data_IF_898779443261
#
_entry.id   IF_898779443261
#
_cell.length_a   1.000
_cell.length_b   1.000
_cell.length_c   1.000
_cell.angle_alpha   90.00
_cell.angle_beta   90.00
_cell.angle_gamma   90.00
#
_symmetry.space_group_name_H-M   'P 1'
#
loop_
_entity.id
_entity.type
_entity.pdbx_description
1 polymer ?
#
# COMPACT_ATOMS: atom_id res chain seq x y z
N UNK A 1 -37.34 -60.11 31.61
CA UNK A 1 -35.98 -59.82 32.86
C UNK A 1 -35.19 -58.45 32.63
N UNK A 2 -34.83 -57.54 33.51
CA UNK A 2 -34.57 -55.96 33.44
C UNK A 2 -33.63 -55.54 32.61
N UNK A 3 -33.51 -54.75 31.54
CA UNK A 3 -32.57 -53.76 31.13
C UNK A 3 -31.62 -52.85 32.12
N UNK A 4 -30.79 -53.21 32.45
CA UNK A 4 -29.78 -52.21 33.27
C UNK A 4 -29.58 -50.84 32.76
N UNK A 5 -30.67 -49.79 33.31
CA UNK A 5 -29.69 -48.52 33.09
C UNK A 5 -28.84 -48.17 33.71
N UNK A 6 -27.27 -48.29 33.04
CA UNK A 6 -26.29 -47.48 33.75
C UNK A 6 -26.52 -46.08 33.64
N UNK A 7 -26.11 -45.93 35.17
CA UNK A 7 -26.53 -44.60 35.32
C UNK A 7 -25.52 -43.15 34.89
N UNK A 8 -25.39 -41.82 34.51
CA UNK A 8 -25.17 -41.10 33.58
C UNK A 8 -23.84 -40.96 34.80
N UNK A 9 -22.47 -41.03 34.21
CA UNK A 9 -21.14 -40.47 35.10
C UNK A 9 -21.38 -39.16 35.53
N UNK A 10 -21.04 -39.09 36.34
CA UNK A 10 -21.27 -37.57 37.61
C UNK A 10 -20.16 -36.71 37.58
N UNK A 11 -19.22 -37.08 36.39
CA UNK A 11 -18.11 -36.31 36.27
C UNK A 11 -18.09 -35.36 34.55
N UNK A 12 -19.17 -35.13 34.09
CA UNK A 12 -18.83 -34.52 32.98
C UNK A 12 -19.46 -32.75 33.47
N UNK A 13 -20.28 -32.53 34.39
CA UNK A 13 -20.73 -31.06 34.91
C UNK A 13 -19.12 -30.10 35.69
N UNK A 14 -18.14 -31.18 36.30
CA UNK A 14 -16.78 -30.64 36.46
C UNK A 14 -16.03 -30.53 35.76
N UNK A 15 -15.94 -31.23 34.94
CA UNK A 15 -14.94 -31.49 33.46
C UNK A 15 -15.38 -30.18 32.85
N UNK A 16 -16.52 -29.89 32.79
CA UNK A 16 -16.94 -28.53 31.68
C UNK A 16 -16.71 -27.00 32.13
N UNK A 17 -16.68 -27.33 33.46
CA UNK A 17 -16.87 -25.79 34.36
C UNK A 17 -15.19 -25.46 34.42
N UNK A 18 -14.21 -26.99 34.66
CA UNK A 18 -12.85 -26.84 34.61
C UNK A 18 -12.62 -25.85 33.03
N UNK A 19 -12.73 -26.75 32.30
CA UNK A 19 -12.53 -26.48 30.59
C UNK A 19 -12.82 -25.15 30.39
N UNK A 20 -13.80 -24.49 30.79
CA UNK A 20 -14.47 -23.32 30.41
C UNK A 20 -13.65 -21.92 31.32
N UNK A 21 -13.24 -22.39 32.68
CA UNK A 21 -12.61 -22.05 33.45
C UNK A 21 -10.84 -21.55 32.77
N UNK A 22 -10.44 -22.60 32.18
CA UNK A 22 -8.86 -22.47 31.70
C UNK A 22 -8.85 -21.68 30.49
N UNK A 23 -10.15 -22.15 29.41
CA UNK A 23 -10.38 -21.03 27.97
C UNK A 23 -10.66 -19.47 28.65
N UNK A 24 -10.96 -19.43 29.62
CA UNK A 24 -11.61 -17.76 30.12
C UNK A 24 -9.98 -17.43 30.60
N UNK A 25 -9.14 -17.88 31.41
CA UNK A 25 -7.93 -17.41 31.22
C UNK A 25 -6.92 -17.55 30.45
N UNK A 26 -7.00 -18.37 29.69
CA UNK A 26 -5.90 -18.35 28.30
C UNK A 26 -6.30 -16.89 27.75
N UNK A 27 -7.56 -16.68 27.61
CA UNK A 27 -8.18 -15.81 26.78
C UNK A 27 -7.51 -14.48 27.65
N UNK A 28 -7.71 -14.07 29.00
CA UNK A 28 -6.96 -13.28 29.62
C UNK A 28 -5.51 -12.99 29.78
N UNK A 29 -5.01 -14.23 29.58
CA UNK A 29 -3.31 -14.39 29.31
C UNK A 29 -2.86 -13.58 27.86
N UNK A 30 -3.81 -14.10 26.74
CA UNK A 30 -3.81 -13.80 25.28
C UNK A 30 -4.26 -12.68 25.11
N UNK A 31 -5.21 -11.53 26.03
CA UNK A 31 -5.04 -10.38 26.26
C UNK A 31 -4.31 -9.38 26.56
N UNK A 32 -3.68 -10.09 27.88
CA UNK A 32 -2.52 -9.79 28.82
C UNK A 32 -1.47 -9.51 27.77
N UNK A 33 -0.72 -10.55 27.40
CA UNK A 33 0.05 -10.42 26.22
C UNK A 33 -0.05 -9.48 25.27
N UNK A 34 -0.94 -9.57 24.53
CA UNK A 34 -1.91 -8.30 23.54
C UNK A 34 -1.89 -6.62 24.08
N UNK A 35 -1.94 -6.55 25.31
CA UNK A 35 -1.96 -5.35 25.82
C UNK A 35 -1.50 -4.53 25.44
N UNK A 36 -0.01 -4.67 25.96
CA UNK A 36 1.19 -2.97 25.26
C UNK A 36 0.97 -3.19 24.19
N UNK A 37 0.62 -3.58 22.95
CA UNK A 37 0.22 -3.60 22.01
C UNK A 37 -1.31 -3.03 21.40
N UNK A 38 -2.01 -3.29 22.25
CA UNK A 38 -3.41 -2.96 22.21
C UNK A 38 -3.66 -1.20 22.38
N UNK A 39 -2.39 -1.10 24.11
CA UNK A 39 -2.37 0.46 24.45
C UNK A 39 -1.54 1.33 23.51
N UNK A 40 -0.82 0.66 22.65
CA UNK A 40 0.11 1.45 21.70
C UNK A 40 -0.65 1.57 20.49
N UNK A 41 -1.45 1.04 19.75
CA UNK A 41 -2.59 1.11 19.17
C UNK A 41 -3.61 2.06 19.38
N UNK A 42 -4.16 2.03 20.50
CA UNK A 42 -5.23 2.67 21.03
C UNK A 42 -4.70 4.21 21.20
N UNK A 43 -3.56 4.57 21.85
CA UNK A 43 -3.32 6.00 22.11
C UNK A 43 -2.53 6.60 20.56
N UNK A 44 -1.80 5.42 19.79
CA UNK A 44 -1.41 6.40 18.97
C UNK A 44 -1.92 6.11 17.33
N UNK A 45 -2.63 5.34 17.44
CA UNK A 45 -3.63 5.01 16.23
C UNK A 45 -4.73 5.76 16.00
N UNK A 46 -5.53 4.67 17.08
CA UNK A 46 -6.89 4.97 16.69
C UNK A 46 -7.66 6.08 17.26
N UNK A 47 -7.01 6.88 18.41
CA UNK A 47 -7.43 8.44 19.41
C UNK A 47 -6.75 9.49 18.17
N UNK A 48 -5.88 9.27 17.44
CA UNK A 48 -5.46 10.25 16.28
C UNK A 48 -6.57 10.34 14.77
N UNK A 49 -6.79 8.98 14.26
CA UNK A 49 -7.91 8.66 13.27
C UNK A 49 -9.21 9.48 14.02
N UNK A 50 -9.73 9.04 15.10
CA UNK A 50 -10.83 9.41 15.49
C UNK A 50 -10.78 11.09 15.84
N UNK A 51 -9.82 11.69 16.09
CA UNK A 51 -9.27 13.36 16.30
C UNK A 51 -9.51 13.96 14.36
N UNK A 52 -9.01 13.06 13.83
CA UNK A 52 -9.03 13.23 12.15
C UNK A 52 -10.39 13.25 11.61
N UNK A 53 -11.27 12.38 12.00
CA UNK A 53 -12.01 12.23 11.50
C UNK A 53 -13.57 12.96 12.45
N UNK A 54 -13.52 13.38 13.65
CA UNK A 54 -14.34 14.82 14.43
C UNK A 54 -13.53 16.08 13.71
N UNK A 55 -12.42 16.12 13.68
CA UNK A 55 -12.20 17.98 12.85
C UNK A 55 -12.52 17.70 11.26
N UNK A 56 -12.99 16.68 10.27
CA UNK A 56 -13.34 16.81 8.98
C UNK A 56 -14.71 17.58 8.93
N UNK A 57 -15.94 17.04 10.45
CA UNK A 57 -16.70 17.86 10.68
C UNK A 57 -17.34 18.77 11.11
N UNK A 58 -16.26 19.77 11.64
CA UNK A 58 -15.17 21.44 12.26
C UNK A 58 -15.04 22.03 11.77
N UNK A 59 -15.46 23.13 11.82
CA UNK A 59 -14.53 24.59 11.63
C UNK A 59 -13.44 24.44 12.86
N UNK A 60 -11.96 23.80 12.58
CA UNK A 60 -11.05 23.71 13.00
C UNK A 60 -10.63 25.43 13.45
N UNK A 61 -10.51 25.61 14.89
CA UNK A 61 -9.84 26.83 15.15
C UNK A 61 -8.68 26.42 16.22
N UNK A 62 -7.13 26.56 15.56
CA UNK A 62 -6.27 26.38 16.48
C UNK A 62 -5.91 26.93 17.65
N UNK A 63 -6.58 28.12 18.22
CA UNK A 63 -6.92 28.51 19.40
C UNK A 63 -7.46 27.71 20.45
N UNK A 64 -8.84 27.42 19.59
CA UNK A 64 -10.16 26.91 20.55
C UNK A 64 -9.60 25.55 21.00
N UNK A 65 -9.14 24.75 19.94
CA UNK A 65 -9.03 23.08 20.05
C UNK A 65 -9.82 22.32 19.15
N UNK A 66 -10.02 21.31 19.55
CA UNK A 66 -10.82 20.43 18.50
C UNK A 66 -12.51 20.39 19.37
N UNK A 67 -12.11 20.41 20.94
CA UNK A 67 -13.68 20.52 21.30
C UNK A 67 -14.86 22.07 21.35
N UNK A 68 -13.51 22.81 21.18
CA UNK A 68 -14.79 24.26 21.76
C UNK A 68 -14.99 24.73 20.00
N UNK A 69 -14.47 24.14 19.02
CA UNK A 69 -14.08 24.35 17.50
C UNK A 69 -15.38 24.19 16.90
N UNK A 70 -15.97 24.69 16.37
CA UNK A 70 -17.88 24.97 16.01
C UNK A 70 -17.35 23.59 14.79
N UNK A 71 -19.39 23.13 15.10
CA UNK A 71 -19.77 21.61 14.27
C UNK A 71 -20.28 23.05 13.40
N UNK A 72 -19.34 21.86 12.12
CA UNK A 72 -20.19 22.50 10.47
C UNK A 72 -20.88 21.31 9.75
N UNK A 73 -20.94 19.81 10.30
CA UNK A 73 -21.51 19.21 9.73
C UNK A 73 -20.84 18.97 8.38
N UNK A 74 -21.25 18.80 6.83
CA UNK A 74 -20.92 18.22 5.74
C UNK A 74 -19.98 19.17 5.22
N UNK A 75 -20.18 20.44 5.39
CA UNK A 75 -19.63 21.72 4.73
C UNK A 75 -17.94 21.66 4.36
N UNK A 76 -17.11 21.50 5.33
CA UNK A 76 -15.74 20.85 4.61
C UNK A 76 -16.16 19.59 3.60
N UNK A 77 -16.68 18.74 3.50
CA UNK A 77 -17.28 17.82 2.48
C UNK A 77 -17.46 18.47 1.36
N UNK A 78 -18.19 19.68 1.74
CA UNK A 78 -19.37 20.59 0.40
C UNK A 78 -17.87 21.15 -0.65
N UNK A 79 -17.20 22.13 0.21
CA UNK A 79 -16.55 23.03 0.04
C UNK A 79 -15.19 22.28 -0.72
N UNK A 80 -14.79 21.51 -0.21
CA UNK A 80 -13.84 20.16 -0.88
C UNK A 80 -14.35 20.11 -2.27
N UNK A 81 -15.56 20.00 -2.59
CA UNK A 81 -16.08 19.11 -3.84
C UNK A 81 -16.31 20.13 -4.69
N UNK A 82 -16.83 21.68 -4.49
CA UNK A 82 -17.97 22.55 -4.90
C UNK A 82 -17.02 23.55 -5.36
N UNK A 83 -16.31 24.51 -3.87
CA UNK A 83 -16.07 25.63 -3.99
C UNK A 83 -14.38 25.71 -4.89
N UNK A 84 -13.99 26.47 -5.81
CA UNK A 84 -13.26 26.85 -6.75
C UNK A 84 -11.77 26.89 -6.19
N UNK A 85 -11.69 27.22 -4.82
CA UNK A 85 -10.55 27.19 -3.76
C UNK A 85 -9.91 26.05 -3.37
N UNK A 86 -10.58 25.12 -3.30
CA UNK A 86 -10.67 23.59 -2.87
C UNK A 86 -10.44 22.63 -3.88
N UNK A 87 -11.40 22.87 -4.94
CA UNK A 87 -12.29 22.00 -5.38
C UNK A 87 -10.94 21.58 -6.69
N UNK A 88 -10.23 22.05 -6.89
CA UNK A 88 -9.68 22.59 -8.89
C UNK A 88 -7.77 21.35 -8.08
N UNK A 89 -7.53 22.17 -7.15
CA UNK A 89 -6.35 21.22 -6.61
C UNK A 89 -6.60 19.77 -6.09
N UNK A 90 -7.80 19.60 -5.28
CA UNK A 90 -8.73 18.49 -5.23
C UNK A 90 -8.66 17.21 -5.98
N UNK A 91 -9.22 17.81 -7.22
CA UNK A 91 -9.42 16.85 -8.51
C UNK A 91 -7.99 16.73 -9.20
N UNK A 92 -6.97 17.77 -9.13
CA UNK A 92 -5.66 17.32 -9.86
C UNK A 92 -4.76 16.59 -9.06
N UNK A 93 -5.07 17.14 -7.50
CA UNK A 93 -4.80 15.84 -6.79
C UNK A 93 -5.22 14.52 -7.02
N UNK A 94 -6.52 14.19 -7.23
CA UNK A 94 -6.92 12.93 -6.96
C UNK A 94 -6.63 12.51 -8.71
N UNK A 95 -7.02 13.34 -9.30
CA UNK A 95 -6.47 12.22 -10.90
C UNK A 95 -4.74 11.73 -11.14
N UNK A 96 -3.86 12.92 -10.48
CA UNK A 96 -2.40 12.46 -10.21
C UNK A 96 -2.17 11.35 -9.53
N UNK A 97 -3.04 11.08 -8.76
CA UNK A 97 -2.75 9.71 -7.67
C UNK A 97 -3.37 8.66 -8.04
N UNK A 98 -4.34 8.70 -9.18
CA UNK A 98 -4.82 7.85 -9.85
C UNK A 98 -3.47 7.53 -11.28
N UNK A 99 -3.58 7.99 -11.38
CA UNK A 99 -2.87 7.69 -12.78
C UNK A 99 -1.52 7.56 -12.03
N UNK A 100 -0.82 7.78 -11.26
CA UNK A 100 0.81 7.34 -10.62
C UNK A 100 0.64 5.87 -9.99
N UNK A 101 -0.77 5.82 -9.69
CA UNK A 101 -1.38 4.43 -9.04
C UNK A 101 -1.66 3.44 -9.77
N UNK A 102 -2.41 3.55 -10.95
CA UNK A 102 -2.82 3.13 -12.12
C UNK A 102 -1.38 2.55 -13.03
N UNK A 103 -0.33 3.26 -12.89
CA UNK A 103 1.03 3.16 -13.18
C UNK A 103 2.02 2.27 -12.65
N UNK A 104 1.77 2.49 -11.05
CA UNK A 104 2.91 1.98 -10.45
C UNK A 104 2.75 0.52 -9.79
N UNK A 105 1.26 0.10 -9.45
CA UNK A 105 0.56 -0.90 -9.31
C UNK A 105 1.72 -2.30 -9.94
N UNK A 106 0.41 -2.09 -11.31
CA UNK A 106 1.26 -3.03 -12.37
C UNK A 106 2.45 -3.30 -12.52
N UNK A 107 2.97 -1.90 -13.10
CA UNK A 107 4.67 -1.96 -13.06
C UNK A 107 5.33 -2.90 -12.08
N UNK A 108 4.75 -2.81 -10.78
CA UNK A 108 5.65 -3.30 -9.37
C UNK A 108 5.47 -4.71 -9.37
N UNK A 109 4.12 -5.15 -9.79
CA UNK A 109 3.86 -6.62 -9.31
C UNK A 109 4.21 -7.32 -10.93
N UNK A 110 4.86 -6.73 -12.09
CA UNK A 110 5.32 -6.90 -12.95
C UNK A 110 6.63 -7.12 -12.90
N UNK A 111 7.29 -6.08 -12.31
CA UNK A 111 8.85 -6.33 -12.45
C UNK A 111 9.15 -7.22 -11.40
N UNK A 112 8.20 -7.41 -10.23
CA UNK A 112 8.51 -8.47 -9.24
C UNK A 112 8.43 -9.72 -9.34
N UNK A 113 7.67 -10.15 -10.03
CA UNK A 113 6.91 -11.26 -10.74
C UNK A 113 8.17 -11.83 -11.90
N UNK A 114 8.75 -10.99 -12.94
CA UNK A 114 9.36 -11.40 -13.65
C UNK A 114 10.57 -11.54 -13.21
N UNK A 115 11.42 -10.65 -12.51
CA UNK A 115 12.52 -10.88 -11.39
C UNK A 115 12.60 -12.47 -11.16
N UNK A 116 11.67 -12.30 -9.91
CA UNK A 116 11.12 -13.55 -9.34
C UNK A 116 11.18 -14.58 -10.40
N UNK A 117 11.09 -14.87 -10.94
CA UNK A 117 10.27 -15.84 -12.59
C UNK A 117 12.33 -15.74 -13.17
N UNK A 118 12.93 -15.16 -13.15
CA UNK A 118 14.43 -15.17 -13.72
C UNK A 118 15.69 -15.48 -12.43
N UNK A 119 15.20 -15.58 -11.15
CA UNK A 119 16.12 -15.42 -9.98
C UNK A 119 15.16 -16.90 -9.54
N UNK A 120 14.40 -17.41 -9.63
CA UNK A 120 13.86 -18.96 -9.25
C UNK A 120 14.84 -19.87 -9.73
N UNK A 121 15.17 -20.08 -10.97
CA UNK A 121 15.74 -21.21 -11.16
C UNK A 121 17.68 -21.21 -10.74
N UNK A 122 17.75 -20.34 -10.75
CA UNK A 122 18.98 -19.99 -9.90
C UNK A 122 19.44 -20.77 -8.80
N UNK A 123 20.67 -21.02 -8.55
CA UNK A 123 21.41 -21.87 -7.15
C UNK A 123 21.19 -20.95 -5.80
N UNK A 124 21.32 -21.47 -4.71
CA UNK A 124 20.56 -20.70 -3.77
C UNK A 124 21.45 -19.07 -3.12
N UNK A 125 22.53 -19.18 -3.60
CA UNK A 125 23.69 -17.97 -3.17
C UNK A 125 23.79 -17.11 -4.34
N UNK A 126 22.74 -17.45 -5.18
CA UNK A 126 22.82 -16.38 -6.72
C UNK A 126 21.34 -15.64 -6.29
N UNK A 127 20.61 -17.06 -5.57
CA UNK A 127 19.12 -16.21 -5.23
C UNK A 127 19.44 -14.86 -4.20
N UNK A 128 20.05 -15.59 -3.28
CA UNK A 128 19.97 -14.56 -2.01
C UNK A 128 20.72 -13.19 -2.33
N UNK A 129 21.72 -13.58 -3.27
CA UNK A 129 22.58 -12.14 -3.85
C UNK A 129 21.57 -10.60 -4.18
N UNK A 130 20.80 -11.16 -5.38
CA UNK A 130 19.74 -10.66 -5.85
C UNK A 130 18.90 -10.41 -5.48
N UNK A 131 18.38 -11.36 -4.29
CA UNK A 131 17.01 -10.64 -3.23
C UNK A 131 17.43 -9.74 -2.57
N UNK A 132 18.95 -9.55 -2.17
CA UNK A 132 19.63 -8.51 -1.20
C UNK A 132 20.09 -7.27 -2.21
N UNK A 133 20.19 -7.72 -3.10
CA UNK A 133 20.49 -6.25 -4.03
C UNK A 133 19.00 -5.50 -4.92
N UNK A 134 17.76 -6.49 -4.80
CA UNK A 134 16.74 -5.63 -5.03
C UNK A 134 15.76 -5.07 -4.21
N UNK A 135 16.46 -5.62 -2.47
CA UNK A 135 16.09 -5.25 -1.28
C UNK A 135 16.74 -3.70 -1.08
N UNK A 136 18.19 -3.81 -0.92
CA UNK A 136 18.62 -2.89 -0.68
C UNK A 136 18.29 -1.26 -0.82
N UNK A 137 17.43 -1.08 -2.07
CA UNK A 137 16.34 0.21 -2.14
C UNK A 137 15.73 0.48 -1.17
N UNK A 138 15.17 -0.27 -0.80
CA UNK A 138 14.34 -0.30 0.22
C UNK A 138 14.79 0.03 1.78
N UNK A 139 16.08 -0.08 1.94
CA UNK A 139 16.66 0.16 3.15
C UNK A 139 16.82 1.85 2.68
N UNK A 140 17.67 2.30 1.80
CA UNK A 140 17.54 4.23 1.70
C UNK A 140 16.44 4.74 2.17
N UNK A 141 17.32 5.58 2.58
CA UNK A 141 16.32 6.73 3.12
C UNK A 141 15.08 6.88 1.43
N UNK A 142 14.30 7.43 1.39
CA UNK A 142 13.46 7.72 0.44
C UNK A 142 13.82 8.91 -0.23
N UNK A 143 13.56 9.90 0.83
CA UNK A 143 14.44 11.40 0.95
C UNK A 143 15.56 11.63 0.09
N UNK A 144 16.87 10.62 0.43
CA UNK A 144 18.13 10.66 -0.31
C UNK A 144 17.82 10.04 -1.93
N UNK A 145 16.63 9.07 -1.82
CA UNK A 145 16.76 8.75 -3.28
C UNK A 145 16.13 9.42 -3.86
N UNK A 146 14.86 10.20 -3.52
CA UNK A 146 13.91 11.51 -4.48
C UNK A 146 15.46 12.48 -4.90
N UNK A 147 16.08 13.08 -3.58
CA UNK A 147 17.30 14.31 -4.15
C UNK A 147 18.17 13.58 -5.48
N UNK A 148 18.36 12.07 -5.23
CA UNK A 148 18.89 11.78 -6.71
C UNK A 148 18.52 12.02 -7.20
N UNK A 149 17.39 11.28 -7.51
CA UNK A 149 16.41 11.52 -8.71
C UNK A 149 15.98 13.02 -9.02
N UNK A 150 16.21 13.72 -8.10
CA UNK A 150 15.45 14.98 -8.70
C UNK A 150 16.47 15.58 -9.41
N UNK A 151 17.93 15.55 -9.24
CA UNK A 151 19.21 15.65 -9.61
C UNK A 151 19.31 15.83 -11.06
N UNK A 152 18.82 13.72 -10.87
CA UNK A 152 18.94 13.58 -12.87
C UNK A 152 18.61 14.23 -13.35
N UNK A 153 16.80 14.64 -13.05
CA UNK A 153 15.86 14.81 -13.68
C UNK A 153 15.81 16.40 -14.15
N UNK A 154 17.14 16.68 -13.36
CA UNK A 154 17.40 18.75 -13.50
C UNK A 154 17.27 19.12 -14.89
N UNK A 155 16.63 19.86 -15.51
CA UNK A 155 16.28 20.19 -17.13
C UNK A 155 17.36 20.36 -17.73
N UNK A 156 18.87 21.84 -17.12
CA UNK A 156 19.87 22.00 -18.19
C UNK A 156 21.06 20.49 -17.68
N UNK A 157 21.26 20.37 -16.26
CA UNK A 157 22.72 19.67 -16.48
C UNK A 157 22.18 18.36 -15.67
N UNK A 158 20.88 17.98 -15.40
CA UNK A 158 20.38 16.40 -14.93
C UNK A 158 21.20 15.29 -16.23
N UNK A 159 21.23 14.17 -15.34
CA UNK A 159 22.00 13.17 -16.14
C UNK A 159 21.12 12.50 -17.29
N UNK A 160 19.82 12.84 -16.79
CA UNK A 160 18.75 12.36 -18.12
C UNK A 160 18.96 13.20 -19.34
N UNK A 161 18.45 14.18 -19.34
CA UNK A 161 18.70 15.36 -20.27
C UNK A 161 20.06 15.19 -20.76
N UNK A 162 21.01 14.91 -20.41
CA UNK A 162 22.62 14.90 -20.94
C UNK A 162 22.75 13.88 -21.79
N UNK A 163 22.42 12.54 -21.16
CA UNK A 163 21.83 11.64 -21.71
C UNK A 163 21.23 11.56 -23.14
N UNK A 164 19.87 12.18 -22.84
CA UNK A 164 18.92 12.15 -24.02
C UNK A 164 19.85 13.45 -25.17
N UNK A 165 20.27 14.09 -24.81
CA UNK A 165 21.33 15.28 -25.42
C UNK A 165 22.27 15.03 -26.55
N UNK A 166 23.24 13.66 -26.06
CA UNK A 166 24.14 13.07 -26.11
C UNK A 166 23.73 11.85 -26.97
N UNK A 167 22.20 11.20 -27.39
CA UNK A 167 21.60 10.14 -28.39
C UNK A 167 21.11 11.69 -29.36
N UNK A 168 21.10 12.79 -29.34
CA UNK A 168 20.20 13.55 -30.38
C UNK A 168 19.02 13.85 -29.80
N UNK A 169 18.48 13.56 -28.88
CA UNK A 169 17.24 14.44 -28.20
C UNK A 169 16.84 15.50 -28.03
N UNK A 170 15.56 15.74 -27.82
CA UNK A 170 15.51 17.26 -27.34
C UNK A 170 15.80 16.97 -25.60
N UNK A 171 15.68 18.43 -25.39
CA UNK A 171 15.84 17.93 -23.23
C UNK A 171 13.86 17.89 -23.33
N UNK A 172 13.97 17.31 -22.38
CA UNK A 172 12.91 17.08 -21.80
C UNK A 172 12.18 18.08 -20.57
N UNK A 173 11.32 19.14 -20.23
CA UNK A 173 11.13 19.69 -19.41
C UNK A 173 10.45 19.10 -18.12
N UNK A 174 11.05 18.79 -17.30
CA UNK A 174 10.61 17.34 -16.51
C UNK A 174 9.83 17.84 -15.46
N UNK A 175 9.95 19.27 -15.01
CA UNK A 175 9.38 20.10 -13.83
C UNK A 175 8.52 21.16 -14.15
N UNK A 176 8.20 21.62 -15.26
CA UNK A 176 8.01 22.19 -16.50
C UNK A 176 6.67 22.02 -16.77
N UNK A 177 6.39 20.94 -16.98
CA UNK A 177 5.07 20.74 -17.69
C UNK A 177 4.83 19.27 -16.41
N UNK A 178 2.69 19.30 -16.50
CA UNK A 178 2.51 18.41 -15.59
C UNK A 178 2.48 17.24 -15.76
N UNK A 179 2.68 16.55 -17.24
CA UNK A 179 3.32 15.54 -17.50
C UNK A 179 4.35 15.07 -16.97
N UNK A 180 5.42 15.59 -17.33
CA UNK A 180 6.27 15.18 -16.89
C UNK A 180 6.81 14.93 -15.76
N UNK A 181 6.36 16.29 -14.95
CA UNK A 181 6.08 16.41 -13.05
C UNK A 181 5.86 14.66 -12.82
N UNK A 182 4.71 14.52 -13.58
CA UNK A 182 4.02 13.58 -12.62
C UNK A 182 5.22 11.74 -13.08
N UNK A 183 5.65 12.65 -14.71
CA UNK A 183 6.24 10.90 -15.31
C UNK A 183 7.48 11.03 -14.00
N UNK A 184 8.13 11.80 -13.80
CA UNK A 184 9.88 11.76 -12.56
C UNK A 184 9.03 10.91 -11.71
N UNK A 185 7.78 11.48 -11.16
CA UNK A 185 7.15 10.94 -9.79
C UNK A 185 6.97 8.81 -9.93
N UNK A 186 6.70 8.81 -11.22
CA UNK A 186 6.42 7.83 -11.50
C UNK A 186 7.76 6.65 -11.45
N UNK A 187 8.71 7.48 -12.24
CA UNK A 187 10.28 6.86 -12.86
C UNK A 187 10.88 6.61 -11.40
N UNK A 188 11.07 7.67 -10.51
CA UNK A 188 11.35 7.45 -9.52
C UNK A 188 11.32 6.81 -8.27
N UNK A 189 10.11 6.01 -8.26
CA UNK A 189 9.50 5.26 -7.15
C UNK A 189 9.30 3.95 -7.80
N UNK A 190 9.80 3.51 -9.70
CA UNK A 190 9.75 2.00 -9.54
C UNK A 190 11.13 1.15 -9.29
N UNK A 191 12.14 2.10 -8.62
CA UNK A 191 13.38 1.46 -8.36
C UNK A 191 13.11 0.32 -6.72
N UNK A 192 12.35 1.54 -5.92
CA UNK A 192 12.14 1.26 -4.51
C UNK A 192 11.05 0.01 -4.25
N UNK A 193 9.81 -0.09 -5.37
CA UNK A 193 8.80 -0.70 -5.18
C UNK A 193 9.03 -2.50 -4.89
N UNK A 194 9.74 -2.83 -5.75
CA UNK A 194 9.51 -4.53 -6.07
C UNK A 194 10.46 -5.52 -5.52
N UNK A 195 11.42 -4.67 -4.22
CA UNK A 195 12.19 -5.93 -3.54
C UNK A 195 11.56 -6.73 -2.79
N UNK A 196 10.62 -6.13 -1.40
CA UNK A 196 9.85 -7.48 -0.44
C UNK A 196 8.78 -8.39 -1.81
N UNK A 197 8.57 -7.78 -2.99
CA UNK A 197 7.61 -8.59 -3.74
C UNK A 197 8.13 -9.86 -4.28
N UNK A 198 9.32 -9.38 -5.20
CA UNK A 198 10.61 -10.44 -5.40
C UNK A 198 10.75 -11.44 -4.50
N UNK A 199 10.61 -11.52 -3.18
CA UNK A 199 11.19 -11.89 -2.31
C UNK A 199 9.81 -13.33 -2.01
N UNK A 200 8.64 -12.56 -1.71
CA UNK A 200 7.25 -12.85 -1.85
C UNK A 200 7.47 -13.84 -2.97
N UNK A 201 7.42 -13.37 -4.22
CA UNK A 201 7.08 -14.53 -4.93
C UNK A 201 8.02 -15.32 -5.06
N UNK A 202 9.65 -15.29 -4.92
CA UNK A 202 10.17 -16.50 -4.83
C UNK A 202 10.01 -17.60 -3.84
N UNK A 203 9.73 -16.54 -3.12
CA UNK A 203 9.46 -17.69 -1.27
C UNK A 203 7.81 -18.81 -2.35
N UNK A 204 7.06 -17.93 -2.54
CA UNK A 204 5.70 -18.59 -3.50
C UNK A 204 6.09 -19.50 -4.58
N UNK A 205 7.22 -19.32 -5.38
CA UNK A 205 7.62 -20.23 -6.43
C UNK A 205 8.22 -21.21 -5.69
N UNK A 206 8.54 -21.68 -4.91
CA UNK A 206 9.73 -22.35 -4.09
C UNK A 206 8.71 -23.13 -3.28
N UNK A 207 7.22 -22.83 -2.96
CA UNK A 207 6.32 -23.73 -2.73
C UNK A 207 5.44 -24.78 -3.61
N UNK A 208 5.76 -24.42 -4.65
CA UNK A 208 5.00 -25.02 -5.55
C UNK A 208 5.76 -26.83 -5.75
N UNK A 209 5.19 -27.75 -5.42
CA UNK A 209 5.23 -29.01 -5.45
C UNK A 209 5.83 -28.88 -7.19
N UNK A 210 7.01 -29.88 -7.15
CA UNK A 210 7.83 -30.52 -8.44
C UNK A 210 6.92 -31.63 -9.73
N UNK A 211 6.02 -31.72 -8.85
CA UNK A 211 5.41 -32.91 -9.39
C UNK A 211 3.67 -32.33 -10.52
N UNK A 212 3.23 -30.78 -10.01
CA UNK A 212 2.96 -30.64 -10.62
C UNK A 212 3.35 -29.96 -12.22
N UNK A 213 4.57 -29.78 -12.30
CA UNK A 213 5.44 -29.09 -13.33
C UNK A 213 5.76 -30.48 -13.50
N UNK A 214 6.07 -31.93 -13.58
CA UNK A 214 6.56 -32.86 -13.70
C UNK A 214 5.20 -33.13 -14.47
N UNK A 215 3.57 -33.30 -14.06
CA UNK A 215 3.11 -33.81 -15.02
C UNK A 215 2.38 -33.04 -15.69
N UNK A 216 2.38 -31.74 -15.78
CA UNK A 216 2.02 -30.44 -16.76
C UNK A 216 3.14 -31.36 -18.22
N UNK A 217 4.45 -31.15 -17.85
CA UNK A 217 5.30 -31.94 -18.60
C UNK A 217 5.02 -33.15 -19.17
N UNK A 218 5.02 -34.06 -18.92
CA UNK A 218 3.77 -35.56 -19.49
C UNK A 218 2.66 -35.15 -20.25
N UNK A 219 1.79 -34.48 -19.82
CA UNK A 219 0.77 -33.86 -20.64
C UNK A 219 1.42 -32.84 -21.96
N UNK A 220 2.47 -32.97 -22.02
CA UNK A 220 3.18 -32.35 -23.42
C UNK A 220 3.09 -30.58 -23.03
N UNK A 221 2.49 -29.87 -22.26
CA UNK A 221 2.82 -28.75 -21.42
C UNK A 221 4.24 -27.98 -21.73
N UNK A 222 4.35 -27.21 -22.85
CA UNK A 222 5.55 -26.10 -23.02
C UNK A 222 5.85 -25.15 -21.20
N UNK A 223 6.78 -25.05 -21.41
CA UNK A 223 7.35 -23.59 -20.50
C UNK A 223 6.38 -22.71 -20.15
N UNK A 224 5.85 -21.86 -21.30
CA UNK A 224 4.49 -20.89 -21.53
C UNK A 224 3.10 -21.43 -20.67
N UNK A 225 2.82 -22.49 -21.51
CA UNK A 225 2.01 -23.16 -20.97
C UNK A 225 1.50 -23.62 -19.29
N UNK A 226 2.96 -24.11 -18.79
CA UNK A 226 3.25 -24.23 -17.23
C UNK A 226 2.94 -23.34 -16.54
N UNK A 227 3.80 -21.94 -17.48
CA UNK A 227 3.73 -20.82 -16.48
C UNK A 227 2.30 -19.88 -16.71
N UNK A 228 1.46 -20.03 -17.56
CA UNK A 228 0.25 -19.30 -17.55
C UNK A 228 -1.07 -20.21 -16.80
N UNK A 229 -1.00 -21.40 -17.25
CA UNK A 229 -2.20 -22.45 -16.37
C UNK A 229 -1.57 -23.14 -15.23
N UNK A 230 -0.46 -23.14 -15.02
CA UNK A 230 -0.36 -23.53 -13.40
C UNK A 230 0.49 -22.73 -12.38
N UNK A 231 1.91 -22.03 -13.15
CA UNK A 231 2.20 -21.33 -11.87
C UNK A 231 1.91 -19.94 -11.36
N UNK A 232 0.76 -19.31 -12.68
CA UNK A 232 0.57 -17.99 -12.41
C UNK A 232 -1.05 -18.03 -11.43
N UNK A 233 -2.03 -19.16 -12.01
CA UNK A 233 -2.82 -19.44 -10.69
C UNK A 233 -2.54 -19.82 -9.39
N UNK A 234 -1.39 -20.59 -9.10
CA UNK A 234 -0.92 -20.94 -7.70
C UNK A 234 -0.25 -19.60 -7.43
N UNK A 235 -0.26 -18.50 -7.88
CA UNK A 235 0.55 -17.64 -7.31
C UNK A 235 -0.41 -16.31 -6.76
N UNK A 236 -1.50 -16.63 -7.56
CA UNK A 236 -2.64 -15.94 -6.91
C UNK A 236 -2.73 -15.22 -5.61
N UNK A 237 -2.83 -16.19 -4.15
CA UNK A 237 -2.89 -15.15 -3.28
C UNK A 237 -1.73 -14.68 -2.49
N UNK A 238 -0.21 -14.86 -3.33
CA UNK A 238 0.67 -13.80 -3.03
C UNK A 238 0.54 -12.65 -3.97
N UNK A 239 -0.07 -12.72 -5.77
CA UNK A 239 -0.17 -11.56 -6.22
C UNK A 239 -1.34 -10.69 -5.32
N UNK A 240 -2.26 -11.24 -5.06
CA UNK A 240 -3.72 -10.35 -4.28
C UNK A 240 -2.69 -9.53 -3.21
N UNK A 241 -2.12 -10.41 -1.99
CA UNK A 241 -1.58 -9.48 -0.99
C UNK A 241 -0.50 -8.16 -1.85
N UNK A 242 -0.18 -8.33 -2.60
CA UNK A 242 0.93 -7.48 -3.28
C UNK A 242 0.13 -6.70 -3.93
N UNK A 243 -0.82 -6.91 -4.84
CA UNK A 243 -1.56 -5.93 -5.48
C UNK A 243 -2.29 -4.92 -4.42
N UNK A 244 -3.17 -5.36 -3.35
CA UNK A 244 -3.30 -4.59 -2.07
C UNK A 244 -2.81 -3.88 -1.22
N UNK A 245 -1.64 -4.58 -1.39
CA UNK A 245 -0.79 -3.22 -0.51
C UNK A 245 0.29 -2.19 -1.43
N UNK A 246 0.65 -3.27 -2.93
CA UNK A 246 1.28 -1.65 -3.55
C UNK A 246 0.23 -0.72 -3.54
N UNK A 247 -1.28 -0.73 -3.80
CA UNK A 247 -2.20 0.28 -4.18
C UNK A 247 -2.24 1.23 -2.63
N UNK A 248 -2.38 0.39 -1.76
CA UNK A 248 -2.42 1.50 0.13
C UNK A 248 -1.68 2.52 -1.06
N UNK A 249 -0.04 1.68 -0.89
CA UNK A 249 1.36 3.05 -0.83
C UNK A 249 1.32 3.37 -2.20
N UNK A 250 0.30 2.93 -2.92
CA UNK A 250 0.64 4.03 -4.47
C UNK A 250 -0.33 5.33 -4.48
N UNK A 251 -1.59 5.15 -3.77
CA UNK A 251 -2.42 6.01 -2.86
C UNK A 251 -1.90 7.34 -1.69
N UNK A 252 -0.66 6.73 -1.21
CA UNK A 252 -0.24 7.33 -0.53
C UNK A 252 1.54 8.00 -0.38
N UNK A 253 1.31 8.27 -1.71
CA UNK A 253 3.00 8.64 -2.28
C UNK A 253 2.94 10.18 -1.90
N UNK A 254 4.05 10.27 -1.12
CA UNK A 254 4.14 11.46 -0.49
C UNK A 254 5.65 12.10 -0.90
N UNK A 255 6.63 10.98 -0.23
CA UNK A 255 8.05 11.86 -0.56
C UNK A 255 8.36 11.97 -1.97
N UNK A 256 8.67 11.36 -2.89
CA UNK A 256 8.42 11.84 -4.34
C UNK A 256 7.85 13.41 -4.56
N UNK A 257 6.84 13.21 -3.99
CA UNK A 257 6.05 14.60 -4.57
C UNK A 257 6.51 15.80 -3.72
N UNK A 258 6.62 15.24 -2.30
CA UNK A 258 7.35 16.28 -1.67
C UNK A 258 8.78 17.13 -1.84
N UNK A 259 9.51 15.99 -2.25
CA UNK A 259 11.20 16.32 -2.03
C UNK A 259 11.62 16.85 -3.53
N UNK A 260 10.75 16.17 -4.90
CA UNK A 260 11.13 16.27 -6.00
C UNK A 260 10.23 17.62 -6.86
N UNK A 261 8.99 17.61 -6.35
CA UNK A 261 8.45 18.44 -7.51
C UNK A 261 7.60 19.69 -6.58
N UNK A 262 7.39 19.10 -5.36
CA UNK A 262 6.66 20.14 -4.64
C UNK A 262 5.30 21.03 -5.32
N UNK A 263 4.63 19.62 -6.03
CA UNK A 263 3.23 20.10 -6.53
C UNK A 263 3.58 20.90 -8.07
N UNK A 264 4.97 21.09 -8.29
CA UNK A 264 5.21 22.13 -9.47
C UNK A 264 5.25 21.30 -10.82
N UNK A 265 4.47 21.72 -12.49
CA UNK A 265 4.47 23.62 -12.02
C UNK A 265 2.78 23.84 -11.55
N UNK A 266 3.33 24.97 -10.55
CA UNK A 266 1.64 25.73 -10.48
C UNK A 266 0.70 24.97 -9.50
N UNK A 267 1.19 23.75 -8.28
CA UNK A 267 0.47 22.58 -7.99
C UNK A 267 -0.19 21.58 -8.43
N UNK A 268 0.18 21.38 -9.94
CA UNK A 268 -0.42 20.76 -10.82
C UNK A 268 0.12 19.19 -11.13
N UNK A 269 1.54 18.84 -10.22
CA UNK A 269 1.64 17.41 -9.83
C UNK A 269 1.72 17.14 -8.70
N UNK A 270 0.48 17.94 -7.53
CA UNK A 270 0.15 17.44 -6.16
C UNK A 270 -0.27 16.04 -6.61
N UNK A 271 -0.20 15.05 -5.02
CA UNK A 271 -0.71 14.09 -4.69
C UNK A 271 -1.97 13.95 -3.68
N UNK A 272 -2.57 13.29 -3.46
CA UNK A 272 -3.94 13.73 -2.53
C UNK A 272 -3.08 13.52 -1.31
N UNK A 273 -2.25 13.11 -0.78
CA UNK A 273 -1.42 13.30 0.59
C UNK A 273 -0.64 14.30 1.14
N UNK A 274 0.03 14.81 -0.12
CA UNK A 274 0.59 16.29 -0.24
C UNK A 274 -0.34 17.18 -0.35
N UNK A 275 -1.51 17.00 -0.62
CA UNK A 275 -2.82 18.17 -1.08
C UNK A 275 -3.12 18.09 0.55
N UNK A 276 -3.58 17.01 0.92
CA UNK A 276 -3.91 16.73 2.53
C UNK A 276 -2.62 17.55 3.45
N UNK A 277 -1.25 18.01 3.41
CA UNK A 277 -0.13 18.13 3.83
C UNK A 277 -0.20 19.46 3.88
N UNK A 278 -0.65 20.07 2.71
CA UNK A 278 -0.38 21.67 2.00
C UNK A 278 -1.62 22.22 2.80
N UNK A 279 -3.36 21.45 2.65
CA UNK A 279 -3.90 22.22 3.22
C UNK A 279 -3.99 22.21 5.09
N UNK A 280 -3.49 21.15 5.63
CA UNK A 280 -3.30 21.09 7.07
C UNK A 280 -2.63 21.92 7.68
N UNK A 281 -0.95 22.02 6.69
CA UNK A 281 0.25 22.73 7.76
C UNK A 281 0.78 23.89 7.05
N UNK A 282 0.21 24.24 5.75
CA UNK A 282 1.01 25.29 4.98
C UNK A 282 -0.41 26.11 4.98
N UNK A 283 -1.54 26.15 4.51
CA UNK A 283 -2.68 26.53 5.19
C UNK A 283 -3.66 27.11 6.11
N UNK A 284 -3.01 25.85 7.07
CA UNK A 284 -4.07 26.04 8.63
C UNK A 284 -5.85 25.55 8.55
N UNK A 285 -5.74 25.09 6.96
CA UNK A 285 -7.47 24.23 6.71
C UNK A 285 -7.58 22.43 7.32
N UNK A 286 -7.16 22.64 8.62
CA UNK A 286 -7.16 21.67 8.96
C UNK A 286 -8.73 20.36 8.79
N UNK A 287 -9.76 21.22 8.94
CA UNK A 287 -10.85 20.57 8.58
C UNK A 287 -10.79 19.79 7.31
N UNK A 288 -10.75 21.13 6.24
CA UNK A 288 -10.78 20.30 4.67
C UNK A 288 -9.31 19.59 4.75
N UNK A 289 -8.68 19.35 5.21
CA UNK A 289 -7.21 18.52 5.04
C UNK A 289 -7.81 17.06 5.53
N UNK A 290 -8.30 17.29 6.72
CA UNK A 290 -9.39 16.03 7.69
C UNK A 290 -10.47 15.50 6.99
N UNK A 291 -11.19 16.20 5.89
CA UNK A 291 -12.37 15.85 5.01
C UNK A 291 -11.47 14.78 3.80
N UNK A 292 -10.15 15.92 3.38
CA UNK A 292 -9.77 14.98 2.15
C UNK A 292 -9.34 13.28 2.57
N UNK A 293 -8.46 13.84 3.79
CA UNK A 293 -8.03 12.70 4.02
C UNK A 293 -8.71 11.43 4.82
N UNK A 294 -10.45 11.83 5.08
CA UNK A 294 -11.20 10.93 4.84
C UNK A 294 -12.17 10.06 3.73
N UNK A 295 -11.91 11.20 2.46
CA UNK A 295 -12.01 10.40 1.34
C UNK A 295 -11.14 9.87 0.77
N UNK A 296 -9.73 10.08 0.66
CA UNK A 296 -9.03 9.18 0.74
C UNK A 296 -8.51 7.69 1.28
N UNK A 297 -9.22 7.69 2.42
CA UNK A 297 -9.33 6.88 3.15
C UNK A 297 -10.70 5.47 2.79
N UNK A 298 -11.38 6.27 2.39
CA UNK A 298 -12.85 5.87 1.60
C UNK A 298 -12.11 4.87 0.40
N UNK A 299 -11.38 5.62 -0.59
CA UNK A 299 -11.16 5.42 -1.92
C UNK A 299 -10.42 4.28 -1.86
N UNK A 300 -9.10 3.99 -0.64
CA UNK A 300 -8.28 3.12 -0.22
C UNK A 300 -9.12 2.20 -0.01
N UNK A 301 -9.78 2.17 1.40
CA UNK A 301 -10.76 1.18 1.54
C UNK A 301 -11.37 0.36 0.70
N UNK A 302 -12.31 1.13 -0.74
CA UNK A 302 -13.20 0.64 -1.76
C UNK A 302 -12.46 -0.51 -2.61
N UNK A 303 -10.68 0.25 -2.55
CA UNK A 303 -10.12 -0.51 -3.59
C UNK A 303 -10.17 -2.12 -3.12
N UNK A 304 -9.29 -1.66 -1.53
CA UNK A 304 -8.70 -3.05 -0.92
C UNK A 304 -10.14 -4.06 -0.52
N UNK A 305 -10.98 -3.78 -0.39
CA UNK A 305 -12.39 -4.77 -0.55
C UNK A 305 -12.94 -5.28 -1.87
N UNK A 306 -12.40 -4.36 -2.68
CA UNK A 306 -12.88 -5.29 -3.91
C UNK A 306 -11.92 -5.69 -4.40
N UNK A 307 -10.43 -5.55 -4.38
CA UNK A 307 -9.29 -6.27 -4.56
C UNK A 307 -9.80 -7.82 -3.51
N UNK A 308 -9.95 -7.68 -2.98
CA UNK A 308 -9.98 -9.30 -1.76
C UNK A 308 -11.21 -9.83 -2.41
N UNK A 309 -12.17 -9.41 -2.69
CA UNK A 309 -13.35 -9.80 -3.11
C UNK A 309 -13.22 -10.47 -4.35
N UNK A 310 -12.73 -10.02 -5.40
CA UNK A 310 -12.30 -10.39 -7.02
C UNK A 310 -10.90 -11.86 -6.82
N UNK A 311 -10.07 -11.47 -6.08
CA UNK A 311 -9.06 -11.94 -6.24
C UNK A 311 -8.76 -12.98 -5.18
N UNK A 312 -10.04 -12.94 -4.06
CA UNK A 312 -9.88 -14.33 -2.71
C UNK A 312 -10.20 -15.64 -3.40
N UNK A 313 -9.22 -16.37 -3.83
CA UNK A 313 -9.32 -17.90 -4.38
C UNK A 313 -10.53 -18.60 -3.12
N UNK A 314 -10.77 -19.91 -3.52
CA UNK A 314 -11.89 -20.26 -2.59
C UNK A 314 -10.82 -21.28 -1.44
N UNK A 315 -9.61 -21.88 -2.09
CA UNK A 315 -8.57 -22.85 -1.50
C UNK A 315 -7.26 -21.93 0.13
N UNK A 316 -8.18 -21.17 0.64
CA UNK A 316 -7.57 -20.93 2.60
C UNK A 316 -8.36 -22.67 3.03
N UNK A 317 -7.66 -23.29 2.75
CA UNK A 317 -8.02 -24.44 3.90
C UNK A 317 -6.40 -25.12 3.63
#
# INVERSE_FOLDING_TARGET
MRAALTPPRRGTANEELTTMRLETRRKWWGLFFAAPNLLLFFAFVLIPVIGAVLLAFKDFQPGRGIVLSPWVGLDNFRDLLTNPVFSEDFYVALENTAIITIALVPINIAVALVVAGMIHPMGPRTQNFFKAAFYLPGIISAVIIAIVWQWMFTEHNGLINVTLRALGFEPIPWFSERRWAVATIILSSIPYAPGAGIILYVAALNRIPPELLESAAIDGANLWQRWRAVILPLLKPTTLYLVVISTIESFKIFTPVYVMTRGRPANQSTSLVFEIYQNAFDSSEFGIASAEAMILFAIVMFFAVLQFRYLRSEEEF
#
